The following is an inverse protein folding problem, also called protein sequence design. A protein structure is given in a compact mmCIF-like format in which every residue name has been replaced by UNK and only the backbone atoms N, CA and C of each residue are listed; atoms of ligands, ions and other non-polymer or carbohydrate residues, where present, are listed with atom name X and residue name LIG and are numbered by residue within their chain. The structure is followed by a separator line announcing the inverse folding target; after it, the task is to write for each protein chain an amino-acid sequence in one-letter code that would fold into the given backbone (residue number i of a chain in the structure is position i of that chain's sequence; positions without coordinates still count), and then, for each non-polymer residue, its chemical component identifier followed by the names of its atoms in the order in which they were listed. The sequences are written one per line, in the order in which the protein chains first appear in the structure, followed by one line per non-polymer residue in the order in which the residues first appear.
data_IF_984226539584
#
_entry.id   IF_984226539584
#
_cell.length_a   1.000
_cell.length_b   1.000
_cell.length_c   1.000
_cell.angle_alpha   90.00
_cell.angle_beta   90.00
_cell.angle_gamma   90.00
#
_symmetry.space_group_name_H-M   'P 1'
#
loop_
_entity.id
_entity.type
_entity.pdbx_description
1 polymer ?
#
# COMPACT_ATOMS: atom_id res chain seq x y z
N UNK A 1 11.92 -11.90 -10.11
CA UNK A 1 10.64 -11.76 -10.24
C UNK A 1 10.42 -11.15 -11.83
N UNK A 2 10.25 -11.46 -12.99
CA UNK A 2 10.02 -10.97 -13.96
C UNK A 2 8.55 -10.04 -14.08
N UNK A 3 8.46 -9.44 -14.67
CA UNK A 3 7.71 -8.18 -15.04
C UNK A 3 6.00 -8.90 -15.47
N UNK A 4 6.39 -10.05 -16.36
CA UNK A 4 5.39 -10.73 -16.99
C UNK A 4 4.43 -11.70 -15.84
N UNK A 5 5.33 -12.48 -15.30
CA UNK A 5 5.05 -13.02 -13.75
C UNK A 5 4.42 -12.20 -12.75
N UNK A 6 4.02 -10.70 -12.58
CA UNK A 6 3.46 -9.60 -11.99
C UNK A 6 2.56 -10.06 -12.64
N UNK A 7 2.32 -9.59 -13.99
CA UNK A 7 1.14 -9.03 -14.70
C UNK A 7 0.26 -9.87 -14.39
N UNK A 8 0.71 -11.30 -14.68
CA UNK A 8 0.06 -12.50 -14.67
C UNK A 8 -0.86 -12.44 -13.14
N UNK A 9 -0.28 -12.35 -12.27
CA UNK A 9 -0.78 -12.72 -11.04
C UNK A 9 -1.51 -11.32 -10.63
N UNK A 10 -1.64 -9.74 -11.12
CA UNK A 10 -2.16 -9.02 -10.79
C UNK A 10 -3.88 -9.05 -11.85
N UNK A 11 -3.45 -10.05 -13.26
CA UNK A 11 -4.94 -9.91 -13.72
C UNK A 11 -5.47 -11.43 -13.07
N UNK A 12 -4.79 -12.55 -12.62
CA UNK A 12 -5.40 -13.38 -11.54
C UNK A 12 -6.21 -13.13 -10.98
N UNK A 13 -5.66 -11.87 -9.48
CA UNK A 13 -6.20 -11.75 -8.40
C UNK A 13 -7.66 -10.63 -8.99
N UNK A 14 -7.91 -10.45 -10.02
CA UNK A 14 -8.86 -9.41 -10.80
C UNK A 14 -8.50 -7.81 -10.37
N UNK A 15 -7.26 -7.68 -9.89
CA UNK A 15 -6.73 -6.48 -9.17
C UNK A 15 -6.41 -5.15 -10.58
N UNK A 16 -6.42 -5.71 -11.74
CA UNK A 16 -6.47 -4.78 -13.19
C UNK A 16 -8.15 -4.54 -13.12
N UNK A 17 -8.46 -3.60 -12.88
CA UNK A 17 -10.20 -2.72 -13.03
C UNK A 17 -9.63 -1.56 -13.68
N UNK A 18 -10.72 -1.16 -14.98
CA UNK A 18 -10.68 0.45 -15.30
C UNK A 18 -10.78 1.10 -14.74
N UNK A 19 -11.44 1.67 -13.37
CA UNK A 19 -11.09 2.19 -12.54
C UNK A 19 -9.46 2.39 -11.51
N UNK A 20 -9.15 1.36 -11.63
CA UNK A 20 -7.78 0.98 -10.78
C UNK A 20 -6.71 1.86 -11.95
N UNK A 21 -6.87 1.39 -13.17
CA UNK A 21 -6.27 1.69 -13.90
C UNK A 21 -6.16 3.49 -14.40
N UNK A 22 -7.51 3.80 -14.60
CA UNK A 22 -7.29 5.07 -14.87
C UNK A 22 -6.92 5.87 -13.30
N UNK A 23 -7.15 5.64 -11.72
CA UNK A 23 -6.52 6.12 -10.89
C UNK A 23 -5.25 6.34 -11.07
N UNK A 24 -4.52 5.43 -11.46
CA UNK A 24 -3.21 4.93 -11.58
C UNK A 24 -2.40 5.87 -13.02
N UNK A 25 -3.29 6.19 -14.05
CA UNK A 25 -2.84 7.22 -15.02
C UNK A 25 -3.03 8.43 -14.49
N UNK A 26 -4.24 8.52 -13.98
CA UNK A 26 -4.32 10.26 -13.16
C UNK A 26 -3.24 10.53 -12.46
N UNK A 27 -2.92 9.65 -11.35
CA UNK A 27 -1.87 10.11 -10.21
C UNK A 27 -0.26 10.01 -11.18
N UNK A 28 0.16 9.10 -12.25
CA UNK A 28 1.04 9.13 -13.06
C UNK A 28 1.45 10.66 -13.47
N UNK A 29 -0.13 11.17 -14.32
CA UNK A 29 0.23 12.22 -14.82
C UNK A 29 0.37 13.17 -14.33
N UNK A 30 -0.21 13.46 -12.99
CA UNK A 30 0.45 14.75 -11.78
C UNK A 30 2.05 14.57 -11.19
N UNK A 31 2.18 13.50 -11.09
CA UNK A 31 4.05 13.55 -11.19
C UNK A 31 4.53 13.86 -12.13
N UNK A 32 3.82 13.52 -12.97
CA UNK A 32 5.00 13.73 -14.53
C UNK A 32 4.66 16.04 -14.65
N UNK A 33 3.79 16.05 -14.14
CA UNK A 33 3.12 17.17 -14.42
C UNK A 33 3.28 18.25 -13.16
N UNK A 34 4.34 17.75 -12.00
CA UNK A 34 5.08 18.27 -11.06
C UNK A 34 4.07 18.94 -10.07
N UNK A 35 2.78 18.28 -9.95
CA UNK A 35 1.63 18.71 -9.01
C UNK A 35 1.58 18.12 -7.95
N UNK A 36 1.55 18.61 -7.13
CA UNK A 36 2.03 18.59 -5.68
C UNK A 36 0.80 17.96 -4.73
N UNK A 37 -0.50 18.33 -5.34
CA UNK A 37 -1.47 17.57 -4.74
C UNK A 37 -2.01 16.68 -5.32
N UNK A 38 -2.25 15.35 -4.90
CA UNK A 38 -3.05 14.04 -5.58
C UNK A 38 -4.58 14.07 -5.81
N UNK A 39 -4.29 14.29 -7.46
CA UNK A 39 -5.64 13.50 -7.99
C UNK A 39 -6.21 12.66 -8.10
N UNK A 40 -6.00 11.22 -7.46
CA UNK A 40 -6.07 10.15 -7.28
C UNK A 40 -6.40 9.48 -5.72
N UNK A 41 -6.42 8.42 -5.66
CA UNK A 41 -6.52 7.77 -4.68
C UNK A 41 -5.12 6.76 -4.89
N UNK A 42 -4.61 6.31 -3.38
CA UNK A 42 -3.73 5.34 -3.26
C UNK A 42 -3.51 4.24 -4.37
N UNK A 43 -2.93 3.66 -4.95
CA UNK A 43 -2.50 2.67 -6.17
C UNK A 43 -2.43 1.60 -5.36
N UNK A 44 -2.28 1.43 -4.11
CA UNK A 44 -1.58 0.32 -3.72
C UNK A 44 -1.71 0.40 -1.96
N UNK A 45 -2.71 -0.32 -1.16
CA UNK A 45 -2.88 0.26 -0.27
C UNK A 45 -2.51 -1.47 0.70
N UNK A 46 -1.74 -1.14 1.99
CA UNK A 46 -1.53 -2.28 2.21
C UNK A 46 -2.42 -2.07 4.08
N UNK A 47 -2.96 -2.69 4.25
CA UNK A 47 -3.70 -2.69 5.57
C UNK A 47 -3.68 -4.11 6.50
N UNK A 48 -2.82 -3.37 7.72
CA UNK A 48 -2.62 -4.51 8.52
C UNK A 48 -3.76 -4.40 9.68
N UNK A 49 -3.89 -5.49 10.15
CA UNK A 49 -5.05 -6.02 11.22
C UNK A 49 -5.12 -5.64 12.37
N UNK A 50 -3.83 -5.59 12.83
CA UNK A 50 -2.79 -5.69 14.22
C UNK A 50 -2.06 -4.99 13.82
N UNK A 51 -0.83 -4.11 14.78
CA UNK A 51 0.16 -3.58 15.04
C UNK A 51 0.59 -4.48 16.15
N UNK A 52 -0.13 -5.32 16.96
CA UNK A 52 1.14 -6.29 17.80
C UNK A 52 1.33 -7.35 17.78
N UNK A 53 2.75 -7.05 17.98
CA UNK A 53 3.51 -8.35 17.90
C UNK A 53 4.43 -8.82 18.98
N UNK A 54 4.85 -10.18 19.20
CA UNK A 54 5.32 -10.75 20.59
C UNK A 54 6.95 -10.48 19.93
N UNK A 55 7.53 -10.30 18.98
CA UNK A 55 8.94 -9.93 19.29
C UNK A 55 9.89 -8.94 19.17
N UNK A 56 10.80 -8.83 19.49
CA UNK A 56 11.36 -7.33 20.34
C UNK A 56 12.65 -7.11 19.18
N UNK A 57 12.13 -7.35 17.96
CA UNK A 57 13.54 -6.67 17.04
C UNK A 57 14.11 -5.27 17.17
N UNK A 58 15.08 -5.10 16.77
CA UNK A 58 15.70 -3.68 17.02
C UNK A 58 15.57 -2.69 15.84
N UNK A 59 15.05 -3.58 15.04
CA UNK A 59 14.99 -2.47 13.38
C UNK A 59 13.50 -2.03 13.48
N UNK A 60 13.07 -2.68 14.07
CA UNK A 60 11.14 -2.69 13.78
C UNK A 60 11.02 -1.45 14.74
N UNK A 61 10.36 -0.55 14.83
CA UNK A 61 9.34 0.23 15.21
C UNK A 61 8.49 -0.56 16.26
N UNK A 62 7.84 -1.34 15.72
CA UNK A 62 6.66 -1.85 16.94
C UNK A 62 7.64 -2.42 18.19
N UNK A 63 9.20 -3.50 17.90
CA UNK A 63 9.56 -4.19 18.97
C UNK A 63 10.34 -2.68 19.58
N UNK A 64 11.05 -1.90 19.14
CA UNK A 64 11.47 -0.62 19.74
C UNK A 64 10.56 -0.20 20.56
N UNK A 65 9.17 -0.23 20.47
CA UNK A 65 7.94 0.91 20.86
C UNK A 65 8.25 2.24 20.58
N UNK A 66 8.58 2.55 19.42
CA UNK A 66 8.50 4.00 18.74
C UNK A 66 7.88 4.47 17.61
N UNK A 67 6.91 3.33 17.55
CA UNK A 67 5.80 3.57 16.51
C UNK A 67 4.94 4.32 17.37
N UNK A 68 4.59 5.38 16.28
CA UNK A 68 3.63 6.53 17.22
C UNK A 68 1.74 5.79 16.84
N UNK A 69 1.82 4.92 15.98
CA UNK A 69 0.53 4.50 16.02
C UNK A 69 -0.25 4.13 17.08
N UNK A 70 -1.35 3.93 17.55
CA UNK A 70 -1.85 3.09 18.93
C UNK A 70 -1.53 1.84 18.72
N UNK A 71 -1.13 1.34 19.68
CA UNK A 71 -1.14 -0.53 19.82
C UNK A 71 -2.57 -0.99 19.97
N UNK A 72 -3.19 -1.93 18.73
CA UNK A 72 -4.03 -2.33 18.86
C UNK A 72 -4.86 -2.60 17.56
N UNK A 73 -5.63 -4.27 17.79
CA UNK A 73 -6.21 -4.91 17.06
C UNK A 73 -7.48 -3.94 16.28
N UNK A 74 -7.80 -3.93 15.33
CA UNK A 74 -9.10 -4.15 14.35
C UNK A 74 -10.13 -4.99 14.55
N UNK A 75 -11.44 -4.62 15.28
CA UNK A 75 -12.44 -5.46 15.27
C UNK A 75 -13.34 -5.70 14.12
N UNK A 76 -13.37 -6.76 13.70
CA UNK A 76 -14.10 -7.48 13.27
C UNK A 76 -15.66 -7.20 13.32
#
# INVERSE_FOLDING_TARGET
MKKKDMLFYMLRGREVTTRRVCNALKCFGMMKFGRLEPAGYPSILMVEPTNLCNLKCELCPTGQGTLRAPRGSMKL
#
